data_IF_046571549213
#
_entry.id   IF_046571549213
#
_cell.length_a   1.000
_cell.length_b   1.000
_cell.length_c   1.000
_cell.angle_alpha   90.00
_cell.angle_beta   90.00
_cell.angle_gamma   90.00
#
_symmetry.space_group_name_H-M   'P 1'
#
loop_
_entity.id
_entity.type
_entity.pdbx_description
1 polymer ?
#
# COMPACT_ATOMS: atom_id res chain seq x y z
N UNK A 1 14.40 -8.63 -13.75
CA UNK A 1 14.40 -8.98 -12.10
C UNK A 1 12.72 -8.29 -12.06
N UNK A 2 12.01 -9.09 -11.44
CA UNK A 2 10.51 -8.52 -11.02
C UNK A 2 11.18 -7.21 -9.72
N UNK A 3 10.49 -6.15 -9.76
CA UNK A 3 10.20 -5.50 -8.69
C UNK A 3 9.83 -6.59 -7.53
N UNK A 4 9.19 -7.21 -7.49
CA UNK A 4 8.89 -8.34 -6.90
C UNK A 4 9.73 -8.81 -6.22
N UNK A 5 10.76 -9.43 -6.58
CA UNK A 5 11.88 -10.38 -6.52
C UNK A 5 13.39 -9.35 -5.25
N UNK A 6 13.28 -8.54 -5.48
CA UNK A 6 13.93 -7.80 -4.76
C UNK A 6 13.28 -6.76 -3.94
N UNK A 7 11.81 -7.37 -3.48
CA UNK A 7 11.02 -6.67 -2.18
C UNK A 7 10.59 -5.04 -2.23
N UNK A 8 11.10 -4.49 -3.27
CA UNK A 8 11.18 -3.16 -3.17
C UNK A 8 9.90 -2.43 -4.16
N UNK A 9 8.86 -3.20 -3.19
CA UNK A 9 7.49 -2.41 -4.48
C UNK A 9 7.31 -1.11 -3.92
N UNK A 10 7.16 0.08 -4.48
CA UNK A 10 6.55 1.48 -4.12
C UNK A 10 5.83 1.83 -5.27
N UNK A 11 5.27 3.19 -4.50
CA UNK A 11 4.19 4.53 -5.24
C UNK A 11 5.08 5.41 -5.54
N UNK A 12 5.15 5.73 -6.81
CA UNK A 12 5.34 7.17 -6.91
C UNK A 12 4.60 8.14 -6.39
N UNK A 13 5.08 9.24 -5.45
CA UNK A 13 4.47 10.08 -4.57
C UNK A 13 4.53 11.70 -4.94
N UNK A 14 5.75 11.30 -5.91
CA UNK A 14 5.75 13.09 -6.58
C UNK A 14 6.72 13.21 -7.21
N UNK A 15 6.05 13.60 -8.84
CA UNK A 15 7.11 13.63 -9.72
C UNK A 15 7.78 15.12 -9.56
N UNK A 16 9.24 15.46 -10.04
CA UNK A 16 9.85 16.66 -10.27
C UNK A 16 10.79 16.87 -11.09
N UNK A 17 10.57 18.43 -11.28
CA UNK A 17 11.60 18.46 -12.64
C UNK A 17 13.01 18.19 -12.65
N UNK A 18 13.95 17.83 -13.75
CA UNK A 18 15.61 17.09 -13.48
C UNK A 18 16.44 17.93 -12.99
N UNK A 19 15.92 19.67 -12.68
CA UNK A 19 16.60 20.55 -11.98
C UNK A 19 16.60 20.62 -11.06
N UNK A 20 15.04 19.71 -10.07
CA UNK A 20 15.01 19.85 -8.68
C UNK A 20 15.87 18.75 -7.79
N UNK A 21 16.18 18.12 -8.84
CA UNK A 21 16.41 16.37 -8.82
C UNK A 21 17.80 16.53 -7.59
N UNK A 22 18.48 15.82 -6.28
CA UNK A 22 19.67 15.86 -5.87
C UNK A 22 20.89 15.26 -7.25
N UNK A 23 21.92 15.90 -7.25
CA UNK A 23 22.72 15.60 -8.26
C UNK A 23 24.11 14.86 -7.56
N UNK A 24 25.32 14.56 -8.12
CA UNK A 24 26.47 14.58 -7.86
C UNK A 24 26.90 15.02 -7.75
N UNK A 25 28.75 15.34 -7.50
CA UNK A 25 29.86 16.19 -8.01
C UNK A 25 29.73 16.54 -9.40
N UNK A 26 29.89 15.35 -10.03
CA UNK A 26 29.75 16.00 -11.52
C UNK A 26 28.91 16.51 -12.27
N UNK A 27 27.80 16.71 -11.56
CA UNK A 27 26.26 17.24 -12.15
C UNK A 27 25.13 16.79 -12.51
N UNK A 28 25.66 15.25 -12.75
CA UNK A 28 24.51 14.27 -13.10
C UNK A 28 23.74 13.87 -11.89
N UNK A 29 22.16 14.67 -12.58
CA UNK A 29 21.41 14.23 -11.73
C UNK A 29 20.38 13.10 -11.38
N UNK A 30 19.87 12.41 -10.11
CA UNK A 30 19.59 11.16 -9.84
C UNK A 30 18.08 10.92 -10.52
N UNK A 31 17.73 9.82 -10.92
CA UNK A 31 16.82 9.71 -12.15
C UNK A 31 15.26 9.45 -10.77
N UNK A 32 15.78 8.74 -9.42
CA UNK A 32 14.75 8.34 -8.73
C UNK A 32 15.40 8.65 -6.92
N UNK A 33 14.60 9.00 -6.23
CA UNK A 33 14.89 9.02 -4.87
C UNK A 33 14.10 8.07 -4.10
N UNK A 34 14.52 6.89 -3.63
CA UNK A 34 13.86 5.51 -2.91
C UNK A 34 13.70 6.07 -1.59
N UNK A 35 12.62 5.86 -0.77
CA UNK A 35 12.75 5.69 1.08
C UNK A 35 13.30 4.44 1.31
N UNK A 36 14.35 5.11 2.46
CA UNK A 36 15.39 3.79 2.75
C UNK A 36 14.15 3.34 4.14
N UNK A 37 13.22 3.69 4.63
CA UNK A 37 12.69 2.89 5.57
C UNK A 37 12.25 1.60 5.15
N UNK A 38 12.38 1.16 3.60
CA UNK A 38 11.90 0.31 2.80
C UNK A 38 12.54 -0.93 3.02
N UNK A 39 14.07 -0.71 3.56
CA UNK A 39 14.72 -1.45 3.13
C UNK A 39 15.03 -2.59 4.82
N UNK A 40 15.33 -1.35 5.86
CA UNK A 40 15.32 -2.55 7.09
C UNK A 40 14.11 -3.52 7.66
N UNK A 41 12.64 -2.62 7.42
CA UNK A 41 11.80 -3.65 7.57
C UNK A 41 11.24 -4.86 6.46
N UNK A 42 12.02 -4.92 6.08
CA UNK A 42 11.41 -5.54 4.91
C UNK A 42 12.91 -6.87 5.28
N UNK A 43 14.57 -6.37 5.47
CA UNK A 43 15.72 -7.23 5.99
C UNK A 43 16.20 -7.34 4.64
N UNK A 44 15.77 -7.08 3.43
CA UNK A 44 16.19 -7.30 1.67
C UNK A 44 17.23 -6.47 1.26
N UNK A 45 18.60 -6.44 2.18
CA UNK A 45 19.65 -5.85 2.10
C UNK A 45 20.26 -5.87 0.68
N UNK A 46 19.96 -7.47 0.20
CA UNK A 46 20.26 -7.69 -1.56
C UNK A 46 20.16 -6.71 -2.50
N UNK A 47 19.04 -5.79 -2.27
CA UNK A 47 18.70 -4.46 -2.72
C UNK A 47 20.29 -3.25 -2.74
N UNK A 48 20.27 -3.47 -1.80
CA UNK A 48 21.73 -2.40 -1.55
C UNK A 48 23.42 -2.95 -2.10
N UNK A 49 23.37 -3.65 -2.13
CA UNK A 49 24.46 -4.52 -2.71
C UNK A 49 24.11 -4.69 -4.38
N UNK A 50 22.74 -4.84 -4.88
CA UNK A 50 22.62 -4.55 -6.72
C UNK A 50 22.82 -2.84 -6.75
N UNK A 51 22.16 -2.09 -6.06
CA UNK A 51 22.66 -0.52 -6.21
C UNK A 51 23.62 -0.57 -6.20
N UNK A 52 24.98 -1.03 -5.50
CA UNK A 52 26.53 -0.66 -5.42
C UNK A 52 27.20 -1.81 -6.36
N UNK A 53 26.79 -2.67 -6.60
CA UNK A 53 27.51 -3.40 -8.00
C UNK A 53 26.64 -2.86 -9.30
N UNK A 54 25.74 -2.21 -9.46
CA UNK A 54 25.26 -1.85 -11.00
C UNK A 54 26.29 -0.08 -10.85
N UNK A 55 26.39 0.88 -9.46
CA UNK A 55 27.39 1.86 -9.97
C UNK A 55 28.71 1.32 -10.39
N UNK A 56 29.24 0.41 -9.95
CA UNK A 56 30.72 -0.28 -10.49
C UNK A 56 30.63 -0.80 -12.17
N UNK A 57 29.32 -1.30 -12.23
CA UNK A 57 29.35 -1.92 -13.47
C UNK A 57 28.92 -1.04 -14.75
N UNK A 58 28.74 0.11 -13.91
CA UNK A 58 28.22 1.15 -15.30
C UNK A 58 29.88 2.09 -15.66
N UNK A 59 30.53 1.99 -14.56
CA UNK A 59 32.30 2.93 -14.80
C UNK A 59 32.74 1.71 -15.26
N UNK A 60 32.24 0.59 -14.89
CA UNK A 60 33.56 -0.62 -15.52
C UNK A 60 32.98 -0.99 -17.00
N UNK A 61 31.87 -0.60 -17.32
CA UNK A 61 31.18 -1.00 -18.32
C UNK A 61 31.19 -2.68 -18.72
N UNK A 62 30.30 -3.38 -17.55
CA UNK A 62 30.20 -4.58 -17.04
C UNK A 62 28.69 -4.43 -16.41
N UNK A 63 28.53 -6.01 -16.96
CA UNK A 63 27.26 -6.44 -16.15
C UNK A 63 27.40 -7.35 -15.69
N UNK A 64 27.12 -7.48 -14.20
CA UNK A 64 27.25 -8.42 -13.23
C UNK A 64 26.05 -9.26 -13.46
N UNK A 65 26.11 -10.82 -13.33
CA UNK A 65 25.10 -11.69 -12.96
C UNK A 65 25.23 -12.52 -12.11
N UNK A 66 24.22 -12.89 -11.44
CA UNK A 66 24.35 -13.79 -9.36
C UNK A 66 23.42 -14.84 -9.66
N UNK A 67 24.29 -15.70 -9.52
CA UNK A 67 23.23 -17.21 -9.03
C UNK A 67 22.12 -16.69 -7.60
N UNK A 68 21.22 -17.45 -7.88
CA UNK A 68 19.95 -16.56 -6.66
C UNK A 68 20.64 -17.70 -5.09
N UNK A 69 21.29 -18.58 -4.89
CA UNK A 69 21.97 -19.40 -3.93
C UNK A 69 23.22 -18.76 -3.40
N UNK A 70 23.72 -18.52 -4.54
CA UNK A 70 25.02 -17.84 -4.44
C UNK A 70 25.66 -16.32 -4.97
N UNK A 71 25.23 -15.74 -4.47
CA UNK A 71 25.19 -14.10 -4.98
C UNK A 71 26.87 -13.81 -4.45
N UNK A 72 27.10 -12.34 -4.64
CA UNK A 72 28.25 -11.96 -4.53
C UNK A 72 28.02 -11.19 -2.40
N UNK A 73 29.46 -11.76 -2.41
CA UNK A 73 29.82 -11.90 -0.95
C UNK A 73 29.99 -10.19 -0.74
N UNK A 74 29.82 -9.28 0.67
CA UNK A 74 30.10 -8.11 1.06
C UNK A 74 31.76 -7.46 0.71
N UNK A 75 33.03 -8.61 0.26
CA UNK A 75 34.01 -8.47 -0.11
C UNK A 75 34.41 -8.70 -1.54
N UNK A 76 33.51 -9.03 -2.31
CA UNK A 76 33.41 -9.41 -3.50
C UNK A 76 32.95 -7.49 -3.97
N UNK A 77 32.27 -7.41 -3.43
CA UNK A 77 31.38 -6.23 -3.98
C UNK A 77 32.27 -4.89 -3.48
N UNK A 78 33.26 -4.86 -2.18
CA UNK A 78 34.12 -4.08 -2.31
C UNK A 78 34.93 -3.83 -2.81
N UNK A 79 35.37 -5.22 -3.26
CA UNK A 79 36.85 -5.48 -4.48
C UNK A 79 36.41 -4.91 -5.95
N UNK A 80 34.96 -4.80 -5.81
CA UNK A 80 34.73 -4.47 -7.29
C UNK A 80 34.04 -2.63 -7.67
N UNK A 81 33.85 -2.22 -6.24
CA UNK A 81 34.27 -0.96 -6.05
C UNK A 81 35.26 -0.05 -6.07
N UNK A 82 35.86 -0.93 -5.66
CA UNK A 82 37.71 -0.45 -5.76
C UNK A 82 38.30 -0.41 -7.13
N UNK A 83 38.30 -1.51 -7.73
CA UNK A 83 38.56 -1.76 -8.94
C UNK A 83 37.55 -0.39 -10.10
N UNK A 84 36.26 -0.13 -9.71
CA UNK A 84 35.92 0.83 -10.49
C UNK A 84 36.24 2.17 -9.93
N UNK A 85 37.12 2.31 -8.82
CA UNK A 85 37.37 3.98 -8.14
C UNK A 85 36.55 4.80 -7.13
N UNK A 86 35.65 3.69 -6.93
CA UNK A 86 34.43 4.54 -6.41
C UNK A 86 34.52 3.99 -4.68
N UNK A 87 34.10 4.83 -4.02
CA UNK A 87 34.03 4.54 -2.11
C UNK A 87 33.68 3.02 -1.94
N UNK A 88 34.28 2.49 -1.46
CA UNK A 88 34.46 1.07 -0.91
C UNK A 88 32.25 1.12 0.15
N UNK A 89 32.19 1.97 0.44
CA UNK A 89 30.68 2.02 1.24
C UNK A 89 29.59 2.34 0.56
N UNK A 90 30.08 2.20 -0.57
CA UNK A 90 28.78 2.78 -2.21
C UNK A 90 27.91 4.06 -0.97
N UNK A 91 28.83 5.10 -0.87
CA UNK A 91 28.05 6.31 -0.18
C UNK A 91 28.77 7.24 -1.36
N UNK A 92 28.32 8.19 -1.14
CA UNK A 92 28.80 9.22 -1.84
C UNK A 92 27.96 11.09 -1.62
N UNK A 93 28.53 11.98 -1.84
CA UNK A 93 28.11 13.34 -1.62
C UNK A 93 27.32 13.99 -2.67
N UNK A 94 26.01 14.18 -2.20
CA UNK A 94 24.82 14.79 -2.76
C UNK A 94 24.61 16.37 -2.63
N UNK A 95 24.54 17.42 -3.62
CA UNK A 95 23.80 18.80 -3.65
C UNK A 95 22.21 18.30 -3.79
N UNK A 96 21.49 19.27 -3.07
CA UNK A 96 20.14 19.55 -3.63
C UNK A 96 20.09 20.18 -4.32
N UNK A 97 19.22 19.68 -5.67
CA UNK A 97 19.01 20.61 -6.82
C UNK A 97 18.11 22.19 -6.68
N UNK A 98 17.31 21.76 -5.86
CA UNK A 98 16.39 23.59 -5.12
C UNK A 98 17.46 24.39 -4.91
N UNK A 99 18.26 24.22 -4.12
CA UNK A 99 19.03 25.30 -3.32
C UNK A 99 20.75 25.40 -3.50
N UNK A 100 21.19 24.17 -4.28
CA UNK A 100 23.22 23.45 -4.83
C UNK A 100 23.49 23.32 -3.54
N UNK A 101 22.50 23.29 -2.09
CA UNK A 101 23.47 23.28 -1.38
C UNK A 101 23.95 21.51 -0.64
N UNK A 102 24.87 21.02 -0.14
CA UNK A 102 25.61 19.85 0.20
C UNK A 102 24.70 19.23 0.96
N UNK A 103 24.42 17.88 0.82
CA UNK A 103 23.63 17.44 1.64
C UNK A 103 24.58 16.86 3.03
N UNK A 104 23.87 16.81 4.18
CA UNK A 104 24.64 16.63 5.85
C UNK A 104 25.60 15.48 5.84
N UNK A 105 24.60 14.08 5.43
CA UNK A 105 25.18 12.98 5.45
C UNK A 105 25.30 12.23 3.86
N UNK A 106 26.50 11.73 3.71
CA UNK A 106 26.58 11.01 2.55
C UNK A 106 25.66 9.60 2.07
N UNK A 107 24.81 10.13 0.26
CA UNK A 107 24.14 8.64 0.27
C UNK A 107 24.52 7.71 -0.12
N UNK A 108 23.95 6.92 -0.18
CA UNK A 108 23.87 5.30 -1.24
C UNK A 108 23.47 5.75 -2.62
N UNK A 109 24.73 5.74 -3.84
CA UNK A 109 23.67 6.01 -4.80
C UNK A 109 24.39 5.14 -5.84
N UNK A 110 23.56 4.71 -6.60
CA UNK A 110 23.83 3.82 -8.13
C UNK A 110 22.91 3.36 -8.54
N UNK A 111 22.88 1.99 -9.70
CA UNK A 111 21.94 1.63 -10.38
C UNK A 111 21.24 1.01 -10.14
N UNK A 112 19.94 0.54 -9.82
CA UNK A 112 19.40 -0.35 -9.70
C UNK A 112 17.99 -1.07 -11.23
N UNK A 113 17.57 -1.99 -11.35
CA UNK A 113 17.15 -2.13 -12.62
C UNK A 113 15.26 -2.24 -11.46
N UNK A 114 14.76 -1.14 -12.20
CA UNK A 114 13.05 -1.12 -11.88
C UNK A 114 12.11 -1.30 -13.18
N UNK A 115 10.95 -1.75 -13.30
CA UNK A 115 10.07 -2.30 -13.44
C UNK A 115 8.57 -1.52 -13.19
N UNK A 116 8.19 -1.14 -14.06
CA UNK A 116 6.61 -0.19 -14.42
C UNK A 116 5.96 -1.49 -14.08
N UNK A 117 4.66 -1.40 -12.87
CA UNK A 117 4.31 -2.66 -12.93
C UNK A 117 2.79 -2.17 -13.40
N UNK A 118 1.67 -3.17 -14.21
CA UNK A 118 0.39 -2.56 -14.42
C UNK A 118 -0.32 -2.24 -13.63
N UNK A 119 -0.26 -1.91 -12.38
CA UNK A 119 -0.99 -1.88 -10.79
C UNK A 119 -1.34 -0.46 -10.88
N UNK A 120 -1.59 0.41 -11.91
CA UNK A 120 -2.38 1.55 -11.56
C UNK A 120 -3.41 1.81 -10.99
N UNK A 121 -3.64 2.78 -10.61
CA UNK A 121 -4.36 3.35 -9.79
C UNK A 121 -6.06 3.98 -10.33
N UNK A 122 -5.95 3.62 -11.39
CA UNK A 122 -6.74 4.03 -12.54
C UNK A 122 -7.95 2.59 -12.09
N UNK A 123 -7.02 1.42 -12.31
CA UNK A 123 -7.71 0.18 -12.35
C UNK A 123 -7.67 -0.42 -10.90
N UNK A 124 -7.25 0.55 -9.95
CA UNK A 124 -7.99 0.15 -8.47
C UNK A 124 -8.51 1.10 -7.73
N UNK A 125 -8.73 2.38 -8.29
CA UNK A 125 -9.59 3.36 -7.18
C UNK A 125 -11.11 2.47 -7.87
N UNK A 126 -12.10 2.79 -6.63
CA UNK A 126 -13.30 2.05 -6.33
C UNK A 126 -14.43 3.07 -5.29
N UNK A 127 -15.33 3.41 -5.66
CA UNK A 127 -16.36 4.04 -5.05
C UNK A 127 -17.42 3.74 -5.20
N UNK A 128 -18.20 3.31 -3.94
CA UNK A 128 -19.49 3.06 -4.34
C UNK A 128 -20.88 3.91 -2.98
N UNK A 129 -22.00 4.01 -3.96
CA UNK A 129 -23.14 4.43 -2.85
C UNK A 129 -24.01 3.45 -2.81
N UNK A 130 -25.12 3.14 -3.29
CA UNK A 130 -25.72 2.23 -3.89
C UNK A 130 -25.44 0.93 -4.83
N UNK A 131 -25.67 -0.40 -4.43
CA UNK A 131 -25.38 -1.00 -5.55
C UNK A 131 -25.78 -2.64 -5.12
N UNK A 132 -25.74 -3.49 -6.05
CA UNK A 132 -26.01 -4.85 -5.96
C UNK A 132 -25.52 -5.44 -4.14
N UNK A 133 -26.58 -6.29 -3.52
CA UNK A 133 -26.74 -6.95 -2.79
C UNK A 133 -26.71 -8.21 -2.69
N UNK A 134 -25.97 -9.12 -1.56
CA UNK A 134 -26.74 -10.24 -1.48
C UNK A 134 -28.47 -10.73 -0.93
N UNK A 135 -28.54 -11.95 -1.92
CA UNK A 135 -30.00 -12.12 -1.85
C UNK A 135 -30.11 -12.84 -0.29
N UNK A 136 -29.29 -13.38 0.52
CA UNK A 136 -29.73 -14.54 1.95
C UNK A 136 -28.85 -13.17 2.57
N UNK A 137 -28.05 -12.67 2.81
CA UNK A 137 -27.77 -11.35 3.76
C UNK A 137 -27.90 -10.22 4.42
N UNK A 138 -28.43 -9.61 2.53
CA UNK A 138 -28.24 -8.12 2.04
C UNK A 138 -27.64 -7.41 2.46
N UNK A 139 -25.90 -8.38 2.60
CA UNK A 139 -25.07 -7.88 2.71
C UNK A 139 -24.66 -6.76 1.21
N UNK A 140 -23.76 -5.73 1.21
CA UNK A 140 -23.09 -5.47 -0.27
C UNK A 140 -21.85 -6.50 -1.16
N UNK A 141 -22.38 -6.55 -2.15
CA UNK A 141 -21.14 -7.87 -2.53
C UNK A 141 -19.67 -7.06 -2.67
N UNK A 142 -18.87 -7.76 -2.73
CA UNK A 142 -17.49 -7.46 -2.21
C UNK A 142 -16.81 -6.88 -4.09
N UNK A 143 -16.11 -6.54 -4.16
CA UNK A 143 -15.03 -6.29 -5.19
C UNK A 143 -15.48 -5.27 -6.48
N UNK A 144 -14.33 -4.59 -6.77
CA UNK A 144 -14.59 -3.68 -7.94
C UNK A 144 -15.57 -4.27 -9.16
N UNK A 145 -15.34 -5.35 -9.69
CA UNK A 145 -15.92 -5.57 -10.49
C UNK A 145 -17.62 -5.76 -10.89
N UNK A 146 -17.93 -6.29 -9.12
CA UNK A 146 -19.51 -6.86 -9.22
C UNK A 146 -19.99 -4.65 -8.41
N UNK A 147 -18.67 -3.76 -9.02
CA UNK A 147 -20.05 -2.63 -7.65
C UNK A 147 -19.80 -2.81 -6.31
N UNK A 148 -18.79 -3.48 -5.98
CA UNK A 148 -19.44 -4.00 -4.02
C UNK A 148 -18.54 -3.22 -3.24
N UNK A 149 -19.07 -3.30 -2.00
CA UNK A 149 -18.47 -2.33 -1.17
C UNK A 149 -16.98 -2.73 -0.39
N UNK A 150 -16.51 -2.17 0.42
CA UNK A 150 -15.47 -2.69 1.02
C UNK A 150 -15.48 -3.84 2.42
N UNK A 151 -14.48 -4.68 2.63
CA UNK A 151 -14.59 -4.81 3.88
C UNK A 151 -14.80 -4.39 5.08
N UNK A 152 -15.47 -4.36 6.22
CA UNK A 152 -15.07 -3.99 7.61
C UNK A 152 -15.33 -4.92 8.43
N UNK A 153 -13.42 -5.79 8.60
CA UNK A 153 -13.50 -6.75 9.61
C UNK A 153 -13.52 -6.26 10.33
N UNK A 154 -13.25 -7.42 11.59
CA UNK A 154 -13.30 -7.96 13.02
C UNK A 154 -12.37 -7.00 13.78
N UNK A 155 -11.15 -6.75 13.17
CA UNK A 155 -10.14 -5.82 13.40
C UNK A 155 -10.72 -4.30 13.59
N UNK A 156 -11.32 -4.12 12.63
CA UNK A 156 -11.90 -2.83 11.98
C UNK A 156 -12.60 -2.13 12.99
N UNK A 157 -13.91 -3.49 13.32
CA UNK A 157 -14.28 -2.84 14.64
C UNK A 157 -13.72 -2.99 16.50
N UNK A 158 -12.55 -3.73 16.32
CA UNK A 158 -11.96 -3.44 17.31
C UNK A 158 -11.39 -2.27 17.56
N UNK A 159 -11.33 -1.26 16.56
CA UNK A 159 -10.44 0.24 16.70
C UNK A 159 -11.51 1.29 16.84
N UNK A 160 -12.49 0.73 16.72
CA UNK A 160 -14.11 1.94 16.82
C UNK A 160 -14.36 1.60 18.35
N UNK A 161 -14.15 0.32 18.50
CA UNK A 161 -14.62 -0.14 20.03
C UNK A 161 -13.32 0.82 20.82
N UNK A 162 -12.33 0.45 20.51
CA UNK A 162 -11.25 1.30 21.00
C UNK A 162 -11.31 3.01 21.73
N UNK A 163 -11.88 4.10 19.94
CA UNK A 163 -12.12 4.74 19.97
C UNK A 163 -13.66 5.38 20.67
N UNK A 164 -14.55 4.10 21.24
CA UNK A 164 -15.68 5.27 22.36
C UNK A 164 -16.27 5.41 20.77
N UNK A 165 -16.56 5.10 19.45
CA UNK A 165 -17.59 5.39 18.58
C UNK A 165 -18.43 4.52 18.06
N UNK A 166 -19.52 4.47 19.02
CA UNK A 166 -20.15 3.17 19.11
C UNK A 166 -21.28 3.80 18.19
N UNK A 167 -21.76 4.89 17.98
CA UNK A 167 -23.05 5.27 17.02
C UNK A 167 -22.30 5.06 15.21
N UNK A 168 -20.89 5.28 15.35
CA UNK A 168 -20.18 4.98 14.03
C UNK A 168 -20.13 3.50 13.57
N UNK A 169 -20.01 2.80 14.63
CA UNK A 169 -19.94 1.50 14.72
C UNK A 169 -21.70 0.75 13.97
N UNK A 170 -22.35 1.39 14.70
CA UNK A 170 -23.60 1.64 14.74
C UNK A 170 -24.11 1.52 13.08
N UNK A 171 -23.57 2.93 12.38
CA UNK A 171 -24.39 3.33 11.35
C UNK A 171 -23.13 2.04 10.30
N UNK A 172 -21.94 1.87 10.50
CA UNK A 172 -21.44 0.71 9.55
C UNK A 172 -22.21 -0.58 9.48
N UNK A 173 -22.89 -0.66 11.05
CA UNK A 173 -22.98 -2.69 11.02
C UNK A 173 -24.24 -2.75 10.57
N UNK A 174 -25.40 -1.46 10.29
CA UNK A 174 -26.90 -1.56 10.17
C UNK A 174 -27.27 -0.75 8.84
N UNK A 175 -27.26 0.10 8.91
CA UNK A 175 -27.77 1.42 7.61
C UNK A 175 -26.83 0.73 6.22
N UNK A 176 -25.30 1.36 6.50
CA UNK A 176 -24.74 0.91 5.52
C UNK A 176 -24.19 -0.48 4.98
N UNK A 177 -24.84 -1.25 6.02
CA UNK A 177 -24.61 -2.86 5.52
C UNK A 177 -26.04 -3.51 5.08
N UNK A 178 -26.72 -3.95 6.13
CA UNK A 178 -27.65 -5.27 6.00
C UNK A 178 -29.28 -5.25 6.53
N UNK A 179 -29.38 -3.93 7.01
CA UNK A 179 -30.71 -3.55 7.61
C UNK A 179 -31.62 -2.74 6.19
N UNK A 180 -32.50 -3.35 5.63
CA UNK A 180 -32.97 -3.43 4.26
C UNK A 180 -33.86 -1.86 4.60
N UNK A 181 -34.69 -2.03 4.85
CA UNK A 181 -35.94 -0.83 5.72
C UNK A 181 -34.78 0.63 6.29
N UNK A 182 -33.81 0.53 6.82
CA UNK A 182 -32.89 1.71 7.13
C UNK A 182 -32.57 1.97 6.44
N UNK A 183 -31.44 1.47 5.09
CA UNK A 183 -30.81 2.09 3.77
C UNK A 183 -31.52 3.34 3.24
N UNK A 184 -32.78 2.64 2.60
CA UNK A 184 -33.79 3.02 2.14
C UNK A 184 -34.34 4.78 2.94
N UNK A 185 -34.81 4.65 4.43
CA UNK A 185 -34.91 5.74 4.73
C UNK A 185 -34.17 6.43 4.76
N UNK A 186 -32.66 5.84 5.05
CA UNK A 186 -31.55 6.94 5.64
C UNK A 186 -31.38 7.52 4.23
N UNK A 187 -31.16 7.10 3.55
CA UNK A 187 -31.04 7.49 1.38
C UNK A 187 -32.20 8.79 1.35
N UNK A 188 -33.26 8.72 1.42
CA UNK A 188 -34.54 9.70 1.86
C UNK A 188 -34.49 10.52 2.63
N UNK A 189 -33.71 10.67 4.12
CA UNK A 189 -33.79 11.76 5.10
C UNK A 189 -32.47 12.29 4.25
N UNK A 190 -31.65 11.99 3.66
CA UNK A 190 -30.46 12.30 3.23
C UNK A 190 -30.70 13.53 1.88
N UNK A 191 -31.65 12.60 1.28
CA UNK A 191 -31.82 13.81 0.17
C UNK A 191 -33.15 15.19 -0.19
N UNK A 192 -34.18 14.62 1.08
CA UNK A 192 -34.64 15.60 1.46
C UNK A 192 -33.92 16.46 2.98
N UNK A 193 -33.12 15.95 3.07
CA UNK A 193 -32.63 16.67 4.35
C UNK A 193 -33.21 17.04 5.94
N UNK A 194 -33.84 15.93 6.04
CA UNK A 194 -34.68 15.43 7.66
C UNK A 194 -33.30 14.67 8.50
N UNK A 195 -34.04 14.97 9.35
CA UNK A 195 -32.95 14.22 10.49
C UNK A 195 -32.81 12.62 10.19
N UNK A 196 -31.91 11.78 10.40
CA UNK A 196 -31.87 10.23 10.37
C UNK A 196 -32.49 9.56 11.05
N UNK A 197 -32.88 8.30 10.60
CA UNK A 197 -34.06 7.86 11.41
C UNK A 197 -33.26 6.87 12.38
N UNK A 198 -34.00 6.39 12.51
CA UNK A 198 -33.34 5.02 14.10
C UNK A 198 -33.20 3.74 13.36
N UNK A 199 -32.16 2.97 13.69
CA UNK A 199 -31.70 2.43 13.24
C UNK A 199 -32.48 0.87 13.50
N UNK A 200 -32.65 0.43 12.89
CA UNK A 200 -33.07 -1.13 12.38
C UNK A 200 -32.45 -2.55 12.65
N UNK A 201 -32.56 -3.53 12.81
CA UNK A 201 -32.03 -4.74 12.90
C UNK A 201 -31.23 -5.32 11.80
N UNK A 202 -30.17 -5.57 11.45
CA UNK A 202 -29.66 -5.81 10.62
C UNK A 202 -29.87 -7.50 10.09
N UNK A 203 -30.45 -7.84 8.96
CA UNK A 203 -30.93 -9.29 8.17
C UNK A 203 -30.02 -10.45 8.63
N UNK A 204 -28.64 -9.50 8.50
CA UNK A 204 -28.13 -11.24 9.23
C UNK A 204 -27.76 -11.79 10.29
N UNK A 205 -28.37 -10.93 11.17
CA UNK A 205 -28.93 -11.37 12.62
C UNK A 205 -30.59 -12.07 12.48
N UNK A 206 -31.23 -11.88 11.42
CA UNK A 206 -32.87 -12.32 11.38
C UNK A 206 -32.19 -14.22 10.46
N UNK A 207 -31.40 -13.96 9.63
CA UNK A 207 -30.72 -15.52 9.07
C UNK A 207 -30.15 -16.22 10.53
N UNK A 208 -29.31 -15.55 11.36
CA UNK A 208 -28.66 -16.47 12.23
C UNK A 208 -29.99 -16.99 13.40
N UNK A 209 -30.81 -16.14 13.25
CA UNK A 209 -32.06 -16.85 14.92
C UNK A 209 -32.61 -18.26 13.73
N UNK A 210 -33.05 -17.70 12.44
CA UNK A 210 -33.81 -18.92 12.10
C UNK A 210 -32.72 -20.10 11.66
N UNK A 211 -31.51 -19.86 11.86
CA UNK A 211 -30.39 -20.82 11.49
C UNK A 211 -30.23 -21.87 12.98
N UNK A 212 -30.39 -20.93 14.03
CA UNK A 212 -30.66 -21.50 15.09
C UNK A 212 -31.54 -22.47 15.74
N UNK A 213 -32.61 -21.80 15.12
CA UNK A 213 -34.22 -22.28 15.41
C UNK A 213 -34.29 -23.71 14.46
N UNK A 214 -33.79 -23.92 13.18
CA UNK A 214 -33.18 -24.78 12.52
C UNK A 214 -32.38 -25.98 13.30
N UNK A 215 -31.92 -25.41 14.37
CA UNK A 215 -31.01 -26.50 15.19
C UNK A 215 -32.03 -27.24 16.47
N UNK A 216 -33.15 -26.19 16.44
CA UNK A 216 -34.24 -26.46 17.55
C UNK A 216 -33.90 -26.07 18.71
N UNK A 217 -33.19 -24.77 18.65
CA UNK A 217 -33.10 -23.51 19.63
C UNK A 217 -34.55 -22.47 19.51
N UNK A 218 -34.78 -22.62 20.47
CA UNK A 218 -36.39 -21.16 20.72
C UNK A 218 -35.40 -20.11 21.19
N UNK A 219 -35.60 -19.61 20.37
CA UNK A 219 -34.54 -18.11 20.18
C UNK A 219 -35.81 -16.84 20.07
N UNK A 220 -36.17 -16.23 21.54
CA UNK A 220 -37.66 -14.54 21.35
C UNK A 220 -36.44 -13.90 21.66
N UNK A 221 -37.04 -12.70 21.28
CA UNK A 221 -36.65 -11.54 21.19
C UNK A 221 -37.42 -10.77 22.09
N UNK A 222 -37.07 -9.82 23.37
CA UNK A 222 -38.02 -9.07 24.01
C UNK A 222 -38.14 -7.24 23.30
#
# INVERSE_FOLDING_TARGET
>A
MCIRDSGNKGVIATVVPEEDMPFLEDGSPVDVVLNPLGVPSRMNLGQLYETMLGWAGEVLGVKYSTPVFNGATPNEVEAELKKAGLPTNGKTTLFDGRNGEKLENPVTVGNIYMMKLSHMVDDKMHARSTGPYSLVTQQPLGGKAQFGGQRFGEMECWALEAYGAAHTLQEILTVKSDDVDGRSKVYNSIVKGEDLPEFGVPESFNVLIKELQGLGLNIELD
#
